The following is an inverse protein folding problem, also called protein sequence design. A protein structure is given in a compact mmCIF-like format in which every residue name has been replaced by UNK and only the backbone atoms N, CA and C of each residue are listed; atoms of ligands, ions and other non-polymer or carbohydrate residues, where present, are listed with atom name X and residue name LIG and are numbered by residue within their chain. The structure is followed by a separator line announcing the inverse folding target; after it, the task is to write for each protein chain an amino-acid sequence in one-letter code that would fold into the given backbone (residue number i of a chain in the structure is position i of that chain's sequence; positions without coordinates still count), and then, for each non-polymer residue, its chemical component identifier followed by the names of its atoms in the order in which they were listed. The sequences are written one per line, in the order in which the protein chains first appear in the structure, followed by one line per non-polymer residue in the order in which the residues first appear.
data_IF_575578922243
#
_entry.id   IF_575578922243
#
_cell.length_a   1.000
_cell.length_b   1.000
_cell.length_c   1.000
_cell.angle_alpha   90.00
_cell.angle_beta   90.00
_cell.angle_gamma   90.00
#
_symmetry.space_group_name_H-M   'P 1'
#
loop_
_entity.id
_entity.type
_entity.pdbx_description
1 polymer ?
#
# COMPACT_ATOMS: atom_id res chain seq x y z
N UNK A 1 2.33 -16.91 30.26
CA UNK A 1 2.58 -18.00 29.99
C UNK A 1 1.81 -18.97 29.21
N UNK A 2 2.00 -18.78 28.10
CA UNK A 2 0.98 -19.36 26.96
C UNK A 2 1.30 -19.01 25.50
N UNK A 3 2.72 -19.98 24.85
CA UNK A 3 3.20 -19.48 23.79
C UNK A 3 2.26 -19.94 22.64
N UNK A 4 1.59 -19.15 21.49
CA UNK A 4 1.13 -19.58 20.12
C UNK A 4 1.96 -19.55 19.54
N UNK A 5 2.31 -20.93 18.85
CA UNK A 5 3.04 -20.95 17.92
C UNK A 5 2.02 -20.71 16.68
N UNK A 6 1.83 -19.62 15.65
CA UNK A 6 1.37 -19.87 14.46
C UNK A 6 2.29 -21.13 13.62
N UNK A 7 1.23 -22.16 13.28
CA UNK A 7 1.98 -22.80 12.49
C UNK A 7 1.02 -22.48 10.48
N UNK A 8 1.92 -21.81 10.12
CA UNK A 8 2.11 -21.39 8.69
C UNK A 8 1.21 -23.16 8.24
N UNK A 9 -0.09 -23.46 8.13
CA UNK A 9 -0.39 -24.28 6.74
C UNK A 9 -0.52 -24.41 5.34
N UNK A 10 1.13 -25.02 4.64
CA UNK A 10 0.75 -24.65 3.34
C UNK A 10 -0.23 -25.99 3.23
N UNK A 11 -1.46 -25.63 2.44
CA UNK A 11 -1.87 -26.84 1.37
C UNK A 11 -1.53 -27.32 0.64
N UNK A 12 -1.29 -28.80 1.13
CA UNK A 12 -1.00 -30.11 0.36
C UNK A 12 -2.26 -30.17 -0.03
N UNK A 13 -2.42 -30.07 -1.94
CA UNK A 13 -3.55 -31.13 -2.53
C UNK A 13 -3.39 -32.48 -2.83
N UNK A 14 -4.01 -32.91 -2.24
CA UNK A 14 -3.96 -34.56 -2.48
C UNK A 14 -4.61 -34.68 -3.63
N UNK A 15 -4.25 -34.82 -4.56
CA UNK A 15 -4.81 -35.69 -5.80
C UNK A 15 -5.32 -37.29 -5.51
N UNK A 16 -6.75 -37.29 -5.21
CA UNK A 16 -7.11 -38.64 -4.96
C UNK A 16 -7.26 -39.58 -6.54
N UNK A 17 -6.70 -40.23 -6.65
CA UNK A 17 -6.79 -41.52 -7.99
C UNK A 17 -7.43 -42.30 -7.45
N UNK A 18 -9.14 -42.46 -8.09
CA UNK A 18 -9.71 -43.69 -7.95
C UNK A 18 -9.06 -44.92 -8.82
N UNK A 19 -8.92 -45.58 -8.85
CA UNK A 19 -8.16 -47.23 -9.11
C UNK A 19 -9.66 -47.67 -9.88
N UNK A 20 -9.26 -48.45 -10.86
CA UNK A 20 -10.17 -48.83 -11.64
C UNK A 20 -9.44 -50.43 -12.24
N UNK A 21 -9.81 -51.20 -11.62
CA UNK A 21 -8.86 -52.31 -12.01
C UNK A 21 -9.23 -53.45 -13.66
N UNK A 22 -7.91 -53.31 -14.05
CA UNK A 22 -8.13 -53.72 -15.66
C UNK A 22 -6.51 -54.43 -15.78
N UNK A 23 -6.19 -55.69 -15.90
CA UNK A 23 -5.38 -56.51 -15.98
C UNK A 23 -4.58 -56.19 -17.29
N UNK A 24 -2.79 -56.19 -16.93
CA UNK A 24 -2.03 -56.79 -17.87
C UNK A 24 -0.75 -55.50 -17.93
N UNK A 25 0.69 -55.91 -17.40
CA UNK A 25 1.71 -55.72 -17.88
C UNK A 25 2.30 -54.42 -18.18
N UNK A 26 2.84 -54.01 -16.69
CA UNK A 26 4.26 -53.46 -16.67
C UNK A 26 5.03 -52.50 -15.98
N UNK A 27 6.25 -53.06 -15.56
CA UNK A 27 6.97 -52.78 -14.40
C UNK A 27 7.84 -51.55 -14.76
N UNK A 28 7.69 -50.87 -15.25
CA UNK A 28 8.64 -49.49 -15.63
C UNK A 28 7.94 -48.02 -15.24
N UNK A 29 6.46 -48.09 -14.76
CA UNK A 29 5.68 -47.01 -14.65
C UNK A 29 5.30 -46.33 -12.98
N UNK A 30 6.08 -47.69 -11.85
CA UNK A 30 5.94 -47.29 -10.28
C UNK A 30 7.46 -46.49 -10.31
N UNK A 31 8.38 -47.14 -10.96
CA UNK A 31 9.44 -46.49 -10.28
C UNK A 31 9.73 -44.67 -10.45
N UNK A 32 9.17 -44.21 -11.67
CA UNK A 32 9.81 -43.19 -12.33
C UNK A 32 8.46 -42.23 -11.67
N UNK A 33 7.22 -42.54 -10.94
CA UNK A 33 6.24 -41.75 -9.71
C UNK A 33 7.35 -41.91 -8.41
N UNK A 34 7.77 -42.49 -7.85
CA UNK A 34 8.59 -42.54 -7.25
C UNK A 34 9.74 -41.74 -6.86
N UNK A 35 10.68 -42.02 -8.28
CA UNK A 35 11.71 -40.87 -8.38
C UNK A 35 11.06 -39.32 -8.67
N UNK A 36 9.82 -39.28 -8.80
CA UNK A 36 9.88 -37.72 -9.66
C UNK A 36 9.13 -37.09 -7.85
N UNK A 37 8.19 -37.86 -7.28
CA UNK A 37 8.11 -37.98 -5.81
C UNK A 37 9.23 -37.25 -4.69
N UNK A 38 10.49 -38.16 -5.03
CA UNK A 38 11.73 -38.25 -4.12
C UNK A 38 12.62 -36.57 -4.64
N UNK A 39 12.33 -36.36 -5.96
CA UNK A 39 12.73 -35.29 -6.46
C UNK A 39 11.89 -33.55 -6.31
N UNK A 40 10.50 -33.80 -5.53
CA UNK A 40 9.39 -33.09 -5.51
C UNK A 40 9.51 -32.65 -4.34
N UNK A 41 9.74 -33.70 -2.83
CA UNK A 41 10.13 -33.68 -2.19
C UNK A 41 11.87 -32.96 -1.60
N UNK A 42 12.49 -33.11 -2.02
CA UNK A 42 14.14 -32.20 -1.72
C UNK A 42 13.79 -31.43 -2.70
N UNK A 43 13.01 -30.89 -3.72
CA UNK A 43 13.02 -29.36 -3.63
C UNK A 43 12.39 -28.44 -3.03
N UNK A 44 11.51 -29.60 -2.06
CA UNK A 44 10.64 -28.77 -0.90
C UNK A 44 11.81 -28.16 0.29
N UNK A 45 12.40 -29.33 0.55
CA UNK A 45 12.93 -29.69 1.76
C UNK A 45 14.24 -28.32 1.58
N UNK A 46 15.01 -27.94 0.33
CA UNK A 46 16.04 -27.92 0.04
C UNK A 46 15.55 -25.97 -0.02
N UNK A 47 14.28 -25.57 -0.62
CA UNK A 47 13.75 -24.41 -0.17
C UNK A 47 13.40 -23.97 1.00
N UNK A 48 12.50 -24.97 1.89
CA UNK A 48 12.73 -24.13 3.46
C UNK A 48 13.81 -24.45 3.78
N UNK A 49 14.71 -25.20 3.88
CA UNK A 49 16.12 -25.02 4.31
C UNK A 49 16.96 -23.67 4.02
N UNK A 50 16.70 -23.16 2.61
CA UNK A 50 17.22 -21.72 1.95
C UNK A 50 16.07 -20.97 2.81
N UNK A 51 14.63 -20.90 3.23
CA UNK A 51 14.16 -19.95 3.68
C UNK A 51 14.50 -19.74 5.01
N UNK A 52 14.55 -21.07 5.67
CA UNK A 52 15.52 -21.19 7.39
C UNK A 52 16.68 -20.43 7.12
N UNK A 53 17.57 -20.48 6.05
CA UNK A 53 19.13 -20.65 6.54
C UNK A 53 18.74 -18.63 5.96
N UNK A 54 17.85 -18.47 4.94
CA UNK A 54 17.99 -16.88 4.87
C UNK A 54 16.90 -16.02 6.30
N UNK A 55 16.26 -17.11 6.85
CA UNK A 55 15.66 -16.64 8.33
C UNK A 55 16.00 -15.58 9.65
N UNK A 56 17.44 -17.03 9.56
CA UNK A 56 18.39 -17.25 10.31
C UNK A 56 19.83 -16.00 10.24
N UNK A 57 19.94 -15.73 8.99
CA UNK A 57 21.01 -14.88 8.43
C UNK A 57 20.19 -13.46 8.86
N UNK A 58 19.14 -12.92 8.44
CA UNK A 58 18.91 -11.89 9.15
C UNK A 58 18.58 -11.82 10.79
N UNK A 59 18.53 -12.61 11.18
CA UNK A 59 18.56 -12.96 13.07
C UNK A 59 20.17 -11.97 13.50
N UNK A 60 20.63 -10.83 13.27
CA UNK A 60 21.37 -9.84 13.80
C UNK A 60 20.70 -9.52 15.02
N UNK A 61 21.88 -9.13 16.06
CA UNK A 61 22.00 -8.76 17.54
C UNK A 61 21.51 -7.29 17.11
N UNK A 62 20.48 -6.59 16.99
CA UNK A 62 20.18 -5.42 16.69
C UNK A 62 19.69 -4.37 17.96
N UNK A 63 19.76 -5.03 19.28
CA UNK A 63 19.68 -4.41 20.75
C UNK A 63 20.19 -3.13 20.96
N UNK A 64 21.41 -2.81 20.50
CA UNK A 64 22.11 -1.69 20.08
C UNK A 64 21.95 -0.79 19.63
N UNK A 65 21.48 -0.83 18.42
CA UNK A 65 21.08 -0.21 17.34
C UNK A 65 19.48 0.55 17.18
N UNK A 66 20.34 1.98 16.89
CA UNK A 66 19.20 2.91 17.03
C UNK A 66 18.74 3.11 15.71
N UNK A 67 17.42 3.48 15.58
CA UNK A 67 16.48 3.50 14.36
C UNK A 67 15.82 4.88 14.60
N UNK A 68 15.98 5.49 13.73
CA UNK A 68 15.39 7.03 13.71
C UNK A 68 13.64 7.15 12.36
N UNK A 69 12.97 7.08 12.62
CA UNK A 69 11.51 7.10 12.28
C UNK A 69 10.99 9.09 11.89
N UNK A 70 10.81 9.42 10.86
CA UNK A 70 10.23 10.66 10.32
C UNK A 70 8.83 10.03 9.60
N UNK A 71 7.76 10.38 10.53
CA UNK A 71 6.10 10.23 9.79
C UNK A 71 5.68 11.89 8.77
N UNK A 72 5.12 12.05 7.80
CA UNK A 72 4.84 13.28 7.61
C UNK A 72 3.49 13.89 8.82
N UNK A 73 3.10 12.97 9.10
CA UNK A 73 1.87 13.34 10.14
C UNK A 73 1.32 12.02 10.63
N UNK A 74 1.33 12.26 11.82
CA UNK A 74 0.38 11.14 12.71
C UNK A 74 -1.41 11.16 12.49
N UNK A 75 -2.00 12.21 11.94
CA UNK A 75 -3.44 11.96 12.15
C UNK A 75 -3.93 10.95 10.84
N UNK A 76 -3.01 10.97 9.79
CA UNK A 76 -3.16 10.79 8.73
C UNK A 76 -3.40 8.93 9.31
N UNK A 77 -4.61 7.75 8.69
CA UNK A 77 -4.83 6.89 9.22
C UNK A 77 -4.15 5.82 8.12
N UNK A 78 -3.73 5.41 7.42
CA UNK A 78 -2.94 4.91 6.36
C UNK A 78 -1.52 4.55 7.25
N UNK A 79 -0.80 5.79 7.47
CA UNK A 79 0.02 5.96 8.37
C UNK A 79 0.50 5.40 9.51
N UNK A 80 -0.53 5.48 10.02
CA UNK A 80 -1.37 4.88 11.77
C UNK A 80 -0.85 3.68 11.73
N UNK A 81 -1.51 2.67 10.58
CA UNK A 81 -1.38 1.74 10.37
C UNK A 81 -0.23 1.44 10.31
N UNK A 82 0.70 1.81 9.04
CA UNK A 82 1.89 1.53 8.76
C UNK A 82 3.25 1.88 9.86
N UNK A 83 3.06 2.51 10.30
CA UNK A 83 4.14 3.30 10.96
C UNK A 83 3.58 2.15 12.72
N UNK A 84 2.91 1.74 13.16
CA UNK A 84 2.66 1.17 14.32
C UNK A 84 3.19 -0.69 13.59
N UNK A 85 2.87 -1.03 12.83
CA UNK A 85 3.24 -1.93 12.11
C UNK A 85 4.78 -2.31 12.26
N UNK A 86 5.28 -1.35 11.51
CA UNK A 86 6.96 -0.84 11.59
C UNK A 86 7.50 -0.83 12.38
N UNK A 87 7.09 -0.32 13.55
CA UNK A 87 7.41 -0.47 14.84
C UNK A 87 7.59 -1.61 15.65
N UNK A 88 6.83 -2.43 15.30
CA UNK A 88 6.13 -3.61 16.31
C UNK A 88 7.26 -4.77 15.32
N UNK A 89 7.16 -4.71 14.01
CA UNK A 89 8.07 -5.42 13.05
C UNK A 89 9.52 -5.25 13.04
N UNK A 90 10.04 -4.42 13.68
CA UNK A 90 11.53 -4.04 14.07
C UNK A 90 11.81 -4.85 15.31
N UNK A 91 10.70 -4.49 16.29
CA UNK A 91 10.71 -5.27 17.98
C UNK A 91 11.13 -6.68 17.59
N UNK A 92 10.26 -7.26 16.30
CA UNK A 92 9.91 -8.54 16.35
C UNK A 92 11.23 -9.21 15.50
N UNK A 93 12.33 -8.22 15.31
CA UNK A 93 13.20 -8.56 14.61
C UNK A 93 14.84 -8.58 15.53
N UNK A 94 14.28 -8.08 16.38
CA UNK A 94 15.50 -7.53 18.10
C UNK A 94 16.14 -6.58 18.43
N UNK A 95 15.15 -5.33 17.56
CA UNK A 95 15.36 -4.13 17.99
C UNK A 95 14.77 -3.74 18.94
N UNK A 96 15.26 -2.53 20.11
CA UNK A 96 14.62 -2.41 21.54
C UNK A 96 13.73 -1.61 21.31
N UNK A 97 12.70 -1.50 22.05
CA UNK A 97 11.39 -0.45 22.13
C UNK A 97 12.18 0.94 21.99
N UNK A 98 12.89 1.23 23.05
CA UNK A 98 13.65 2.18 23.32
C UNK A 98 14.41 3.03 22.38
N UNK A 99 15.04 1.93 21.50
CA UNK A 99 16.31 2.42 20.67
C UNK A 99 15.46 2.86 18.99
N UNK A 100 14.03 2.74 19.00
CA UNK A 100 13.30 3.44 18.09
C UNK A 100 12.96 4.63 18.34
N UNK A 101 13.23 5.25 17.57
CA UNK A 101 12.71 7.03 17.87
C UNK A 101 11.43 6.68 16.64
N UNK A 102 9.96 7.27 16.63
CA UNK A 102 9.34 8.17 15.87
C UNK A 102 8.61 9.51 15.97
N UNK A 103 8.73 10.15 15.29
CA UNK A 103 8.85 11.38 15.48
C UNK A 103 7.32 11.71 14.05
N UNK A 104 6.69 13.10 14.53
CA UNK A 104 5.29 13.38 13.77
C UNK A 104 6.42 14.72 13.02
N UNK A 105 5.99 14.48 11.80
CA UNK A 105 6.37 15.32 11.15
C UNK A 105 5.42 16.66 10.90
N UNK A 106 3.70 16.67 11.34
CA UNK A 106 2.87 17.36 11.88
C UNK A 106 2.92 18.00 10.39
N UNK A 107 2.88 17.62 8.97
CA UNK A 107 2.30 18.37 7.67
C UNK A 107 3.26 19.34 7.53
N UNK A 108 4.38 19.59 8.28
CA UNK A 108 5.36 20.81 8.21
C UNK A 108 6.85 20.27 7.81
N UNK A 109 7.32 20.56 6.70
CA UNK A 109 8.37 20.41 6.30
C UNK A 109 9.42 20.99 6.89
N UNK A 110 9.38 21.87 7.64
CA UNK A 110 10.50 22.79 8.49
C UNK A 110 11.03 21.48 9.67
N UNK A 111 9.87 21.42 10.79
CA UNK A 111 9.57 20.80 11.89
C UNK A 111 10.05 19.10 11.35
N UNK A 112 9.82 18.89 10.08
CA UNK A 112 10.83 17.37 9.69
C UNK A 112 12.18 17.23 9.53
N UNK A 113 12.35 18.57 8.79
CA UNK A 113 14.18 18.83 8.54
C UNK A 113 14.88 18.97 10.25
N UNK A 114 13.76 19.67 10.61
CA UNK A 114 14.83 19.47 12.26
C UNK A 114 14.75 18.24 13.10
N UNK A 115 13.43 17.51 12.99
CA UNK A 115 13.96 16.07 13.53
C UNK A 115 15.16 15.45 13.14
N UNK A 116 15.17 15.04 11.63
CA UNK A 116 16.03 14.34 11.02
C UNK A 116 17.67 14.83 11.35
N UNK A 117 17.90 16.35 11.41
CA UNK A 117 19.12 17.11 11.93
C UNK A 117 19.20 16.37 13.65
N UNK A 118 17.87 16.09 14.55
CA UNK A 118 18.47 15.95 15.26
C UNK A 118 18.48 14.41 15.49
N UNK A 119 17.84 13.63 14.83
CA UNK A 119 18.39 12.02 14.68
C UNK A 119 20.41 12.17 13.97
N UNK A 120 20.47 12.76 13.07
CA UNK A 120 21.69 12.91 12.67
C UNK A 120 22.83 13.33 14.36
N UNK A 121 22.46 14.31 15.05
CA UNK A 121 23.28 14.49 16.30
C UNK A 121 23.13 13.58 17.18
N UNK A 122 21.97 12.61 17.00
CA UNK A 122 21.59 11.47 18.29
C UNK A 122 22.59 9.99 17.65
N UNK A 123 23.22 10.06 16.50
CA UNK A 123 23.75 9.27 15.82
C UNK A 123 23.08 7.87 16.05
N UNK A 124 21.98 7.94 14.96
CA UNK A 124 21.50 6.86 14.84
C UNK A 124 21.82 6.05 13.64
N UNK A 125 21.52 5.11 13.94
CA UNK A 125 22.56 3.88 12.81
C UNK A 125 21.65 3.87 11.35
N UNK A 126 20.40 4.08 11.44
CA UNK A 126 19.41 3.92 10.03
C UNK A 126 18.65 5.23 10.57
N UNK A 127 18.14 5.20 9.25
CA UNK A 127 16.74 6.28 9.25
C UNK A 127 15.83 5.66 8.41
N UNK A 128 14.89 6.05 8.87
CA UNK A 128 13.66 5.78 8.05
C UNK A 128 12.60 7.34 7.77
N UNK A 129 12.29 7.27 6.89
CA UNK A 129 11.53 8.44 5.82
C UNK A 129 10.38 8.86 5.39
N UNK A 130 9.04 9.28 6.05
CA UNK A 130 8.48 8.88 5.02
C UNK A 130 8.07 10.87 4.82
N UNK A 131 8.31 11.18 3.97
CA UNK A 131 8.83 12.88 3.38
C UNK A 131 7.23 13.65 3.93
N UNK A 132 7.54 14.90 4.23
CA UNK A 132 6.44 16.14 3.75
C UNK A 132 6.46 16.63 2.63
N UNK A 133 6.96 16.47 2.22
CA UNK A 133 7.25 17.10 0.39
C UNK A 133 8.16 16.10 -0.09
N UNK A 134 7.51 15.44 -1.16
CA UNK A 134 8.60 14.43 -1.96
C UNK A 134 9.81 15.29 -2.60
N UNK A 135 9.66 16.89 -3.05
CA UNK A 135 10.55 17.72 -3.43
C UNK A 135 11.99 17.95 -2.57
N UNK A 136 11.29 17.68 -1.61
CA UNK A 136 12.41 17.79 -0.23
C UNK A 136 13.61 16.63 -0.20
N UNK A 137 12.94 15.46 -0.68
CA UNK A 137 14.06 14.36 -0.88
C UNK A 137 15.52 14.57 -1.15
N UNK A 138 15.55 15.43 -1.92
CA UNK A 138 17.62 15.57 -2.23
C UNK A 138 17.88 16.13 -1.46
N UNK A 139 17.56 17.43 -0.58
CA UNK A 139 18.19 17.98 0.48
C UNK A 139 18.13 17.03 2.07
N UNK A 140 17.49 16.39 2.34
CA UNK A 140 17.43 15.19 2.95
C UNK A 140 18.67 14.05 2.97
N UNK A 141 18.65 13.83 1.59
CA UNK A 141 19.52 12.92 1.07
C UNK A 141 21.17 13.38 1.81
N UNK A 142 21.32 14.63 0.86
CA UNK A 142 22.46 15.04 1.06
C UNK A 142 22.75 15.37 2.36
N UNK A 143 21.67 15.76 3.18
CA UNK A 143 22.05 16.13 4.70
C UNK A 143 22.70 14.46 5.33
N UNK A 144 21.84 13.28 5.35
CA UNK A 144 21.93 12.19 5.58
C UNK A 144 22.86 11.80 5.10
N UNK A 145 23.52 11.84 3.96
CA UNK A 145 24.40 10.58 3.25
C UNK A 145 25.59 11.67 3.77
N UNK A 146 25.56 13.03 4.17
CA UNK A 146 26.80 13.67 4.79
C UNK A 146 27.13 13.05 5.77
N UNK A 147 26.28 12.57 6.87
CA UNK A 147 26.43 12.30 8.03
C UNK A 147 27.14 10.64 7.98
N UNK A 148 26.65 10.18 6.98
CA UNK A 148 26.95 8.34 6.48
C UNK A 148 25.93 7.73 7.66
N UNK A 149 24.81 8.05 6.53
CA UNK A 149 23.71 7.32 7.72
C UNK A 149 23.03 6.56 6.07
N UNK A 150 22.85 5.11 6.73
CA UNK A 150 21.96 4.85 5.82
C UNK A 150 20.28 5.37 5.70
N UNK A 151 19.54 5.71 4.51
CA UNK A 151 18.68 6.33 4.42
C UNK A 151 17.16 5.21 3.53
N UNK A 152 16.17 4.85 4.33
CA UNK A 152 15.04 4.62 3.82
C UNK A 152 13.69 5.38 3.89
N UNK A 153 13.54 5.89 2.20
CA UNK A 153 12.56 6.38 2.19
C UNK A 153 11.28 5.38 1.96
N UNK A 154 9.93 5.74 2.47
CA UNK A 154 8.51 4.94 2.58
C UNK A 154 7.35 5.73 2.14
N UNK A 155 6.62 5.06 1.56
CA UNK A 155 5.25 5.61 0.90
C UNK A 155 5.33 6.85 0.21
N UNK A 156 6.10 7.89 0.24
CA UNK A 156 5.81 8.83 -0.47
C UNK A 156 6.93 8.62 -1.69
N UNK A 157 6.78 8.85 -2.69
CA UNK A 157 7.74 8.30 -3.83
C UNK A 157 8.85 9.86 -4.02
N UNK A 158 10.20 9.60 -3.53
CA UNK A 158 11.08 11.02 -4.15
C UNK A 158 10.97 10.93 -5.57
N UNK A 159 11.43 12.11 -6.94
CA UNK A 159 11.02 12.20 -8.01
C UNK A 159 12.29 11.40 -8.57
N UNK A 160 11.90 10.66 -9.96
CA UNK A 160 13.10 9.78 -10.46
C UNK A 160 14.63 10.02 -10.37
N UNK A 161 14.63 11.71 -10.48
CA UNK A 161 16.06 12.45 -11.10
C UNK A 161 16.84 11.67 -9.59
N UNK A 162 16.14 12.00 -8.58
CA UNK A 162 16.66 11.79 -7.33
C UNK A 162 16.77 10.55 -7.01
N UNK A 163 15.76 9.61 -7.37
CA UNK A 163 16.27 8.02 -7.22
C UNK A 163 17.40 7.70 -8.05
N UNK A 164 17.41 7.88 -9.48
CA UNK A 164 18.97 7.76 -10.26
C UNK A 164 20.47 8.22 -9.54
N UNK A 165 20.02 9.47 -8.90
CA UNK A 165 21.22 10.14 -7.91
C UNK A 165 21.79 9.04 -6.91
N UNK A 166 20.59 8.35 -6.66
CA UNK A 166 21.14 7.55 -5.73
C UNK A 166 21.83 6.26 -5.76
N UNK A 167 21.78 5.81 -7.22
CA UNK A 167 22.57 4.55 -7.92
C UNK A 167 23.80 4.99 -8.50
N UNK A 168 23.76 6.60 -9.24
CA UNK A 168 24.79 7.04 -10.22
C UNK A 168 26.12 7.08 -8.41
N UNK A 169 25.65 7.36 -7.69
CA UNK A 169 26.44 7.98 -6.67
C UNK A 169 26.88 6.43 -5.69
N UNK A 170 26.06 5.29 -6.04
CA UNK A 170 25.92 4.13 -4.81
C UNK A 170 25.81 4.33 -3.69
N UNK A 171 24.79 5.04 -3.52
CA UNK A 171 23.95 5.80 -1.97
C UNK A 171 23.95 4.93 -1.03
N UNK A 172 23.97 4.56 0.56
CA UNK A 172 22.81 3.49 0.67
C UNK A 172 21.33 3.88 1.46
N UNK A 173 20.40 4.32 0.25
CA UNK A 173 19.55 4.57 -0.19
C UNK A 173 18.49 4.11 -0.71
N UNK A 174 17.37 3.80 -0.15
CA UNK A 174 16.41 3.28 -1.22
C UNK A 174 15.14 4.10 -0.99
N UNK A 175 14.04 3.75 -1.44
CA UNK A 175 12.54 4.01 -1.35
C UNK A 175 11.89 2.65 -1.42
N UNK A 176 10.59 2.55 -0.47
CA UNK A 176 10.10 1.35 -0.15
C UNK A 176 8.52 1.49 -0.44
N UNK A 177 7.71 1.27 -1.41
CA UNK A 177 6.36 1.63 -1.55
C UNK A 177 5.80 0.99 -2.55
N UNK A 178 4.67 1.84 -3.09
CA UNK A 178 3.91 1.17 -4.28
C UNK A 178 3.81 2.24 -5.37
N UNK A 179 4.06 1.70 -6.49
CA UNK A 179 3.24 2.72 -7.79
C UNK A 179 1.82 3.02 -7.67
N UNK A 180 1.62 4.20 -7.91
CA UNK A 180 0.37 4.97 -7.20
C UNK A 180 -0.29 4.87 -8.85
N UNK A 181 0.44 4.49 -9.61
CA UNK A 181 -0.57 4.55 -11.28
C UNK A 181 -1.29 3.32 -10.67
N UNK A 182 -0.77 2.47 -10.00
CA UNK A 182 -1.91 1.07 -10.16
C UNK A 182 -3.23 1.43 -9.32
N UNK A 183 -2.86 1.93 -8.54
CA UNK A 183 -4.00 2.08 -7.52
C UNK A 183 -5.10 3.01 -8.22
N UNK A 184 -4.36 4.24 -8.92
CA UNK A 184 -5.57 4.79 -9.97
C UNK A 184 -6.18 3.98 -10.88
N UNK A 185 -5.35 3.18 -11.47
CA UNK A 185 -6.09 2.43 -12.50
C UNK A 185 -7.12 1.13 -11.82
N UNK A 186 -6.91 0.68 -10.71
CA UNK A 186 -7.67 -0.20 -10.49
C UNK A 186 -8.99 0.81 -9.81
N UNK A 187 -8.75 1.72 -9.44
CA UNK A 187 -10.39 2.82 -9.06
C UNK A 187 -10.72 2.93 -9.99
N UNK A 188 -9.85 3.17 -11.25
CA UNK A 188 -10.79 3.82 -12.51
C UNK A 188 -11.37 2.19 -12.69
N UNK A 189 -10.74 0.83 -12.92
CA UNK A 189 -11.24 -0.46 -13.57
C UNK A 189 -12.47 -0.36 -12.26
N UNK A 190 -12.35 -0.52 -11.34
CA UNK A 190 -13.82 -0.50 -10.40
C UNK A 190 -14.59 -0.05 -10.75
N UNK A 191 -14.92 0.79 -11.34
CA UNK A 191 -16.40 1.89 -12.07
C UNK A 191 -16.28 1.43 -13.05
N UNK A 192 -15.27 1.23 -14.03
CA UNK A 192 -15.77 0.70 -15.10
C UNK A 192 -16.01 -0.58 -15.34
N UNK A 193 -15.95 -1.84 -14.13
CA UNK A 193 -16.59 -2.88 -14.15
C UNK A 193 -17.66 -2.83 -14.11
N UNK A 194 -18.49 -1.73 -13.65
CA UNK A 194 -20.19 -1.80 -13.77
C UNK A 194 -20.94 -2.03 -15.02
N UNK A 195 -20.04 -1.03 -15.97
CA UNK A 195 -20.88 -0.95 -17.44
C UNK A 195 -21.27 0.12 -17.59
N UNK A 196 -21.05 0.80 -19.06
CA UNK A 196 -21.86 2.48 -19.11
C UNK A 196 -23.48 2.41 -19.11
N UNK A 197 -23.99 1.33 -19.42
CA UNK A 197 -25.67 0.97 -18.72
C UNK A 197 -26.36 1.27 -17.40
N UNK A 198 -25.22 1.71 -16.75
CA UNK A 198 -24.94 1.57 -15.57
C UNK A 198 -24.71 3.06 -14.96
N UNK A 199 -23.81 3.53 -15.20
CA UNK A 199 -22.86 4.55 -15.31
C UNK A 199 -23.59 6.21 -15.30
N UNK A 200 -24.02 5.92 -16.78
CA UNK A 200 -24.51 7.25 -18.00
C UNK A 200 -26.08 7.11 -17.34
N UNK A 201 -26.51 7.37 -16.09
CA UNK A 201 -27.56 7.09 -15.41
C UNK A 201 -28.26 8.72 -16.17
N UNK A 202 -27.48 9.72 -16.39
CA UNK A 202 -28.51 11.12 -16.97
C UNK A 202 -28.36 11.21 -18.70
N UNK A 203 -27.94 9.39 -19.54
CA UNK A 203 -28.27 9.42 -20.94
C UNK A 203 -27.66 10.11 -21.59
N UNK A 204 -26.37 11.32 -21.23
CA UNK A 204 -25.40 11.82 -22.42
C UNK A 204 -24.52 11.09 -22.24
N UNK A 205 -23.69 9.47 -23.12
CA UNK A 205 -22.69 8.82 -23.48
C UNK A 205 -22.01 9.31 -22.72
N UNK A 206 -21.55 9.85 -21.24
CA UNK A 206 -20.10 10.02 -20.71
C UNK A 206 -20.51 9.67 -19.44
N UNK A 207 -19.42 9.60 -18.58
CA UNK A 207 -18.98 9.00 -16.81
C UNK A 207 -19.53 10.78 -16.47
N UNK A 208 -20.05 11.24 -15.68
CA UNK A 208 -20.24 12.50 -14.80
C UNK A 208 -19.38 11.87 -14.03
N UNK A 209 -18.43 12.42 -13.53
CA UNK A 209 -17.66 12.33 -12.23
C UNK A 209 -16.76 13.79 -11.71
N UNK A 210 -16.78 14.04 -10.18
CA UNK A 210 -16.14 14.61 -9.64
C UNK A 210 -14.76 13.91 -8.88
N UNK A 211 -13.47 14.95 -8.73
CA UNK A 211 -12.28 14.20 -8.04
C UNK A 211 -12.28 15.05 -6.89
N UNK A 212 -11.93 13.90 -5.59
CA UNK A 212 -11.61 14.68 -4.38
C UNK A 212 -10.05 14.54 -4.12
N UNK A 213 -9.12 14.91 -4.44
CA UNK A 213 -7.85 15.06 -4.66
C UNK A 213 -6.66 14.79 -3.04
N UNK A 214 -5.75 13.87 -3.24
CA UNK A 214 -4.73 14.28 -1.85
C UNK A 214 -4.19 15.68 -1.69
N UNK A 215 -3.21 15.42 -1.15
CA UNK A 215 -1.82 16.96 -1.51
C UNK A 215 -1.49 16.80 -2.87
N UNK A 216 -1.40 17.79 -3.30
CA UNK A 216 -0.64 18.30 -4.51
C UNK A 216 1.02 18.52 -4.85
N UNK A 217 1.12 17.87 -3.52
CA UNK A 217 2.63 18.17 -3.37
C UNK A 217 3.31 16.49 -3.06
N UNK A 218 2.13 15.81 -3.06
CA UNK A 218 2.53 13.89 -3.11
C UNK A 218 1.92 13.42 -4.31
N UNK A 219 3.28 13.21 -5.56
CA UNK A 219 3.31 12.76 -6.54
C UNK A 219 1.71 11.41 -6.62
N UNK A 220 1.56 10.97 -5.79
CA UNK A 220 0.22 9.68 -5.15
C UNK A 220 -0.73 10.27 -6.04
N UNK A 221 -1.13 11.05 -5.03
CA UNK A 221 -2.70 12.16 -5.59
C UNK A 221 -2.17 12.26 -7.02
N UNK A 222 -0.93 12.54 -7.29
CA UNK A 222 -1.23 13.19 -9.01
C UNK A 222 -2.10 11.93 -9.91
N UNK A 223 -0.73 10.93 -9.35
CA UNK A 223 -0.98 9.41 -10.61
C UNK A 223 -2.70 9.15 -9.66
N UNK A 224 -2.47 8.96 -8.43
CA UNK A 224 -4.06 8.41 -8.36
C UNK A 224 -5.37 9.29 -9.12
N UNK A 225 -5.25 10.58 -8.95
CA UNK A 225 -6.16 10.92 -10.25
C UNK A 225 -6.27 10.93 -11.35
N UNK A 226 -5.31 10.76 -12.34
CA UNK A 226 -5.08 10.99 -13.72
C UNK A 226 -5.25 9.25 -14.15
N UNK A 227 -4.42 8.40 -13.42
CA UNK A 227 -4.87 6.54 -13.45
C UNK A 227 -6.06 6.58 -13.36
N UNK A 228 -7.01 6.71 -12.54
CA UNK A 228 -8.50 6.09 -12.15
C UNK A 228 -9.58 6.90 -13.48
N UNK A 229 -9.39 8.30 -13.87
CA UNK A 229 -9.88 8.61 -14.77
C UNK A 229 -9.16 7.83 -16.24
N UNK A 230 -8.25 8.14 -16.50
CA UNK A 230 -7.94 6.88 -17.90
C UNK A 230 -7.79 5.86 -18.06
N UNK A 231 -7.90 5.10 -16.93
CA UNK A 231 -8.54 3.66 -16.99
C UNK A 231 -9.59 3.50 -17.63
N UNK A 232 -10.92 4.54 -17.09
CA UNK A 232 -11.98 4.64 -17.94
C UNK A 232 -11.98 4.83 -19.64
N UNK A 233 -11.22 5.55 -20.13
CA UNK A 233 -10.88 6.19 -21.50
C UNK A 233 -10.06 5.46 -22.14
N UNK A 234 -9.38 4.38 -21.44
CA UNK A 234 -8.33 3.28 -22.58
C UNK A 234 -9.50 2.23 -22.76
N UNK A 235 -10.58 2.49 -21.82
CA UNK A 235 -11.66 1.30 -22.49
C UNK A 235 -12.62 1.91 -23.41
N UNK A 236 -12.42 3.75 -23.85
CA UNK A 236 -13.62 3.70 -24.99
C UNK A 236 -14.58 4.90 -23.94
N UNK A 237 -14.44 4.74 -22.86
CA UNK A 237 -15.81 5.63 -21.72
C UNK A 237 -15.20 7.10 -22.08
N UNK A 238 -16.23 7.71 -22.57
CA UNK A 238 -16.42 8.89 -22.34
C UNK A 238 -16.08 9.52 -20.88
N UNK A 239 -15.60 10.43 -20.38
CA UNK A 239 -15.94 10.81 -19.20
C UNK A 239 -15.64 12.28 -19.29
N UNK A 240 -16.67 13.27 -18.40
CA UNK A 240 -16.94 14.86 -18.04
C UNK A 240 -16.66 15.02 -16.45
N UNK A 241 -15.74 15.68 -16.45
CA UNK A 241 -15.28 15.98 -14.80
C UNK A 241 -16.44 17.68 -14.38
N UNK A 242 -17.06 16.97 -13.74
CA UNK A 242 -17.96 18.08 -13.19
C UNK A 242 -17.05 19.19 -11.90
N UNK A 243 -16.45 18.20 -10.87
CA UNK A 243 -15.65 19.63 -10.09
C UNK A 243 -14.29 18.42 -10.00
N UNK A 244 -13.30 19.69 -9.37
CA UNK A 244 -11.95 18.72 -8.81
C UNK A 244 -11.18 19.59 -7.65
N UNK A 245 -11.51 18.99 -6.47
CA UNK A 245 -11.36 19.59 -5.58
C UNK A 245 -9.99 19.05 -4.58
N UNK A 246 -9.43 20.17 -3.59
CA UNK A 246 -8.38 19.08 -3.07
C UNK A 246 -8.62 18.88 -1.74
N UNK A 247 -9.09 17.87 -1.38
CA UNK A 247 -9.27 17.12 -0.02
C UNK A 247 -8.35 16.90 1.29
N UNK A 248 -6.75 17.08 0.82
CA UNK A 248 -5.70 16.80 1.94
C UNK A 248 -5.44 15.77 2.68
N UNK A 249 -6.42 14.56 2.07
CA UNK A 249 -6.27 13.00 2.76
C UNK A 249 -7.08 13.68 4.15
N UNK A 250 -8.01 14.48 3.95
CA UNK A 250 -8.60 14.78 5.05
C UNK A 250 -10.36 14.48 4.75
N UNK A 251 -10.78 14.15 5.55
CA UNK A 251 -12.27 13.25 5.71
C UNK A 251 -12.93 14.49 6.12
N UNK A 252 -13.22 15.16 6.97
CA UNK A 252 -13.46 16.40 7.08
C UNK A 252 -13.91 17.67 6.09
N UNK A 253 -12.68 17.98 5.44
CA UNK A 253 -12.53 18.33 4.42
C UNK A 253 -12.92 17.66 3.07
N UNK A 254 -12.82 16.33 2.46
CA UNK A 254 -13.45 15.73 1.50
C UNK A 254 -15.29 15.72 1.68
N UNK A 255 -15.72 16.32 3.30
CA UNK A 255 -17.12 16.01 3.29
C UNK A 255 -17.84 16.69 3.11
N UNK A 256 -17.46 18.23 3.26
CA UNK A 256 -16.98 19.46 2.89
C UNK A 256 -17.80 19.94 1.58
N UNK A 257 -16.60 19.73 0.84
CA UNK A 257 -15.99 19.86 -1.27
C UNK A 257 -16.84 18.85 -1.76
N UNK A 258 -17.79 17.55 -0.98
CA UNK A 258 -18.22 16.85 -1.71
C UNK A 258 -19.83 17.47 -1.51
N UNK A 259 -20.05 17.94 -0.60
CA UNK A 259 -21.30 18.54 -0.10
C UNK A 259 -22.08 19.61 -0.97
N UNK A 260 -20.83 20.42 -1.44
CA UNK A 260 -20.74 21.54 -2.04
C UNK A 260 -21.09 20.96 -3.43
N UNK A 261 -20.27 20.18 -4.00
CA UNK A 261 -20.97 19.86 -5.10
C UNK A 261 -21.75 18.95 -5.80
N UNK A 262 -22.40 18.39 -4.68
CA UNK A 262 -23.81 17.57 -4.63
C UNK A 262 -24.60 18.84 -4.89
N UNK A 263 -24.86 20.21 -3.84
CA UNK A 263 -25.53 21.17 -4.03
C UNK A 263 -25.51 21.92 -5.90
N UNK A 264 -24.43 21.78 -6.31
CA UNK A 264 -24.02 22.40 -7.25
C UNK A 264 -24.24 21.59 -8.44
N UNK A 265 -24.51 20.44 -8.58
CA UNK A 265 -24.20 19.77 -9.76
C UNK A 265 -25.70 18.56 -9.69
N UNK A 266 -26.11 18.58 -8.18
CA UNK A 266 -27.40 17.46 -8.23
C UNK A 266 -27.29 16.34 -8.63
N UNK A 267 -27.72 15.58 -9.28
CA UNK A 267 -27.76 14.36 -9.85
C UNK A 267 -26.67 14.08 -10.99
N UNK A 268 -26.51 14.66 -11.91
CA UNK A 268 -25.72 14.76 -12.70
C UNK A 268 -24.26 14.00 -12.48
N UNK A 269 -23.66 13.68 -10.83
CA UNK A 269 -22.84 13.69 -10.36
C UNK A 269 -23.06 12.10 -10.37
N UNK A 270 -22.31 11.11 -11.17
CA UNK A 270 -22.34 9.86 -11.28
C UNK A 270 -21.37 9.02 -10.61
N UNK A 271 -19.98 9.81 -10.19
CA UNK A 271 -18.90 8.81 -10.05
C UNK A 271 -18.00 9.60 -9.28
N UNK A 272 -17.81 9.54 -7.48
CA UNK A 272 -16.72 10.24 -6.79
C UNK A 272 -15.81 9.62 -6.37
N UNK A 273 -14.56 10.11 -7.18
CA UNK A 273 -13.00 9.40 -6.67
C UNK A 273 -12.52 10.24 -5.97
N UNK A 274 -12.17 9.25 -5.13
CA UNK A 274 -11.43 10.04 -3.64
C UNK A 274 -9.89 8.93 -3.61
N UNK A 275 -9.05 9.93 -3.77
CA UNK A 275 -7.53 9.39 -3.98
C UNK A 275 -7.34 8.46 -2.49
N UNK A 276 -7.97 8.68 -1.73
CA UNK A 276 -8.05 7.52 -0.38
C UNK A 276 -9.18 7.37 0.48
N UNK A 277 -9.00 6.88 1.44
CA UNK A 277 -10.78 6.27 2.06
C UNK A 277 -11.07 6.85 2.98
N UNK A 278 -10.34 8.07 3.48
CA UNK A 278 -10.35 8.68 4.54
C UNK A 278 -11.20 10.22 4.54
N UNK A 279 -11.14 10.47 2.96
CA UNK A 279 -11.70 11.12 2.15
C UNK A 279 -13.16 10.85 1.28
N UNK A 280 -12.96 9.42 0.91
CA UNK A 280 -14.06 8.45 0.46
C UNK A 280 -15.23 8.43 1.90
N UNK A 281 -14.59 8.49 2.96
CA UNK A 281 -15.37 8.32 3.87
C UNK A 281 -16.49 9.21 4.49
N UNK A 282 -15.63 10.68 4.06
CA UNK A 282 -16.56 11.94 4.37
C UNK A 282 -17.00 12.15 3.17
N UNK A 283 -17.10 11.77 2.03
CA UNK A 283 -17.79 11.55 0.71
C UNK A 283 -19.09 10.94 1.09
N UNK A 284 -18.79 9.24 1.62
CA UNK A 284 -20.03 9.08 2.11
C UNK A 284 -21.29 9.77 2.71
N UNK A 285 -21.00 10.31 3.94
CA UNK A 285 -21.40 10.91 4.52
C UNK A 285 -22.34 12.65 3.83
N UNK A 286 -21.53 12.94 3.15
CA UNK A 286 -21.80 14.00 2.26
C UNK A 286 -23.42 13.33 1.30
N UNK A 287 -22.72 12.23 0.83
CA UNK A 287 -23.89 11.87 -0.29
C UNK A 287 -25.10 10.97 0.57
N UNK A 288 -24.68 10.26 1.54
CA UNK A 288 -26.17 10.31 2.60
C UNK A 288 -26.84 11.21 2.91
N UNK A 289 -26.26 12.32 3.49
CA UNK A 289 -26.57 13.75 4.01
C UNK A 289 -27.57 14.46 2.74
N UNK A 290 -27.07 13.57 1.34
CA UNK A 290 -27.94 14.31 0.15
C UNK A 290 -29.15 13.47 -0.33
N UNK A 291 -29.01 12.38 0.70
CA UNK A 291 -30.69 11.77 0.32
C UNK A 291 -30.16 10.69 -1.02
N UNK A 292 -29.04 10.54 -1.15
CA UNK A 292 -28.61 9.39 -2.55
C UNK A 292 -28.00 8.48 -1.86
N UNK A 293 -27.67 7.25 -2.87
CA UNK A 293 -27.56 5.85 -2.35
C UNK A 293 -26.42 5.61 -3.04
N UNK A 294 -25.28 4.96 -3.01
CA UNK A 294 -24.06 4.36 -3.49
C UNK A 294 -24.37 3.05 -3.65
N UNK A 295 -23.89 3.01 -5.03
CA UNK A 295 -24.54 1.84 -6.12
C UNK A 295 -25.89 1.47 -6.66
N UNK A 296 -26.63 2.85 -6.65
CA UNK A 296 -27.83 3.10 -7.05
C UNK A 296 -28.23 4.22 -7.83
N UNK A 297 -27.70 5.25 -7.15
CA UNK A 297 -27.85 6.47 -8.12
C UNK A 297 -26.20 7.60 -8.10
N UNK A 298 -25.42 7.02 -7.24
CA UNK A 298 -24.16 7.09 -7.38
C UNK A 298 -22.75 6.08 -7.43
N UNK A 299 -22.15 6.52 -7.20
CA UNK A 299 -20.67 5.27 -7.18
C UNK A 299 -19.48 5.82 -6.15
N UNK A 300 -18.59 5.41 -5.74
CA UNK A 300 -17.79 5.68 -5.04
C UNK A 300 -16.71 4.70 -4.61
N UNK A 301 -15.40 5.66 -4.73
CA UNK A 301 -13.85 4.56 -4.50
C UNK A 301 -13.12 5.12 -3.79
N UNK A 302 -12.40 4.92 -3.20
CA UNK A 302 -11.37 5.52 -1.95
C UNK A 302 -9.97 4.47 -2.87
N UNK A 303 -8.65 4.78 -1.76
CA UNK A 303 -8.04 3.97 -1.80
C UNK A 303 -7.63 3.82 -0.36
N UNK A 304 -6.83 2.52 0.19
CA UNK A 304 -5.78 2.33 1.70
C UNK A 304 -6.30 0.91 1.99
N UNK A 305 -8.25 0.91 1.97
CA UNK A 305 -8.70 -0.31 1.72
C UNK A 305 -8.92 -0.35 3.72
N UNK A 306 -8.86 0.76 4.48
CA UNK A 306 -9.55 0.96 5.48
C UNK A 306 -10.52 0.25 5.87
N UNK A 307 -10.69 -0.02 7.40
CA UNK A 307 -11.37 -1.23 7.94
C UNK A 307 -12.85 -0.97 7.46
N UNK A 308 -12.90 0.66 7.91
CA UNK A 308 -14.03 1.15 7.61
C UNK A 308 -14.59 0.93 6.09
N UNK A 309 -13.92 1.25 5.46
CA UNK A 309 -14.08 1.44 4.23
C UNK A 309 -14.36 -0.08 3.37
N UNK A 310 -13.56 -1.43 3.99
CA UNK A 310 -13.82 -2.55 3.87
C UNK A 310 -15.42 -2.68 3.70
N UNK A 311 -15.74 -2.35 5.38
CA UNK A 311 -16.99 -2.48 5.82
C UNK A 311 -18.08 -2.08 4.82
N UNK A 312 -17.87 -0.69 4.24
CA UNK A 312 -19.05 -0.27 3.61
C UNK A 312 -18.63 -0.84 2.26
N UNK A 313 -17.39 -1.59 1.83
CA UNK A 313 -17.79 -2.09 0.39
C UNK A 313 -18.53 -3.30 0.38
N UNK A 314 -18.31 -4.42 1.33
CA UNK A 314 -19.47 -5.35 2.39
C UNK A 314 -20.61 -4.79 2.87
N UNK A 315 -20.82 -3.83 2.79
CA UNK A 315 -22.48 -3.39 3.32
C UNK A 315 -22.92 -2.92 1.69
N UNK A 316 -22.19 -2.53 0.44
CA UNK A 316 -22.58 -1.69 -0.52
C UNK A 316 -22.87 -0.04 -0.64
N UNK A 317 -22.14 0.40 0.18
CA UNK A 317 -22.47 1.41 0.97
C UNK A 317 -20.80 2.34 0.56
N UNK A 318 -20.09 1.63 -0.40
CA UNK A 318 -18.64 1.90 -0.92
C UNK A 318 -18.51 1.37 -2.18
N UNK A 319 -18.43 1.69 -3.13
CA UNK A 319 -18.29 0.92 -4.69
C UNK A 319 -17.55 -0.46 -4.22
N UNK A 320 -15.98 0.47 -4.26
CA UNK A 320 -14.80 -0.43 -3.85
C UNK A 320 -13.67 0.10 -3.10
N UNK A 321 -12.82 -0.33 -2.97
CA UNK A 321 -11.09 0.32 -2.72
C UNK A 321 -10.39 -0.58 -2.85
N UNK A 322 -8.96 0.47 -2.92
CA UNK A 322 -7.73 -0.46 -2.86
C UNK A 322 -6.94 -0.09 -1.99
N UNK A 323 -6.54 -1.71 -1.53
CA UNK A 323 -5.63 -1.59 -0.70
C UNK A 323 -4.38 -1.90 -1.10
N UNK A 324 -3.90 -0.67 0.02
CA UNK A 324 -2.42 -0.04 -0.09
C UNK A 324 -1.70 -1.13 0.87
N UNK A 325 -0.96 -2.19 1.07
CA UNK A 325 -0.50 -3.08 1.43
C UNK A 325 0.38 -2.63 1.85
N UNK A 326 0.08 -2.04 3.60
CA UNK A 326 1.38 -1.74 4.66
C UNK A 326 1.52 -2.83 5.03
N UNK A 327 1.13 -3.76 5.22
CA UNK A 327 1.68 -4.50 5.80
C UNK A 327 3.26 -5.43 5.23
N UNK A 328 3.09 -5.42 4.04
CA UNK A 328 4.38 -5.76 2.92
C UNK A 328 5.17 -4.93 3.32
N UNK A 329 4.65 -3.38 2.81
CA UNK A 329 5.76 -2.12 2.89
C UNK A 329 6.05 -2.22 4.55
N UNK A 330 6.11 -2.22 5.06
CA UNK A 330 6.25 -1.53 6.44
C UNK A 330 7.32 -2.74 6.95
N UNK A 331 7.17 -4.12 6.57
CA UNK A 331 7.81 -4.80 6.76
C UNK A 331 9.81 -4.96 5.69
N UNK A 332 9.07 -4.60 4.60
CA UNK A 332 9.94 -4.34 3.45
C UNK A 332 10.64 -3.31 4.05
N UNK A 333 10.59 -2.23 4.21
CA UNK A 333 11.30 -1.02 4.50
C UNK A 333 12.14 -1.42 6.32
N UNK A 334 11.43 -2.19 7.18
CA UNK A 334 12.07 -2.69 8.21
C UNK A 334 13.41 -3.91 7.71
N UNK A 335 12.97 -4.20 6.65
CA UNK A 335 14.15 -5.58 6.03
C UNK A 335 15.38 -4.55 5.10
N UNK A 336 14.86 -3.41 4.57
CA UNK A 336 15.81 -2.70 3.84
C UNK A 336 16.90 -1.83 5.39
N UNK A 337 16.31 -1.59 5.95
CA UNK A 337 17.29 -1.40 6.88
C UNK A 337 17.88 -2.19 7.98
N UNK A 338 17.35 -3.06 8.93
CA UNK A 338 18.26 -4.64 8.50
C UNK A 338 19.65 -4.55 7.78
N UNK A 339 19.36 -4.89 6.35
CA UNK A 339 20.43 -4.51 5.41
C UNK A 339 21.35 -4.00 5.35
N UNK A 340 21.21 -2.60 5.54
CA UNK A 340 21.62 -1.72 5.55
C UNK A 340 22.69 -1.99 6.75
N UNK A 341 22.33 -2.34 8.02
CA UNK A 341 22.94 -2.31 8.83
C UNK A 341 23.79 -3.41 9.05
N UNK A 342 23.18 -4.92 8.30
CA UNK A 342 24.42 -5.58 8.49
C UNK A 342 25.16 -5.45 7.06
N UNK A 343 25.64 -4.35 6.48
CA UNK A 343 26.30 -3.97 5.47
C UNK A 343 26.33 -4.59 4.20
N UNK A 344 24.50 -5.12 4.42
CA UNK A 344 23.78 -5.56 2.90
C UNK A 344 23.77 -4.49 1.83
N UNK A 345 23.66 -4.59 0.69
CA UNK A 345 23.07 -3.58 -0.23
C UNK A 345 21.99 -3.75 -0.56
N UNK A 346 21.11 -3.07 -0.94
CA UNK A 346 18.95 -3.27 -1.13
C UNK A 346 18.96 -2.73 -2.78
N UNK A 347 18.34 -2.73 -3.62
CA UNK A 347 18.03 -2.67 -4.60
C UNK A 347 16.79 -0.84 -3.91
N UNK A 348 17.41 0.04 -4.77
CA UNK A 348 17.05 1.61 -4.39
C UNK A 348 15.54 1.61 -4.76
N UNK A 349 14.86 0.71 -5.72
CA UNK A 349 12.98 0.78 -5.56
C UNK A 349 12.66 -0.96 -4.87
N UNK A 350 12.74 -0.53 -4.53
CA UNK A 350 11.67 -2.12 -3.35
C UNK A 350 10.69 -1.75 -3.76
N UNK A 351 9.67 -2.44 -4.59
CA UNK A 351 8.72 -2.23 -5.33
C UNK A 351 7.45 -3.44 -4.20
N UNK A 352 6.71 -2.82 -3.95
CA UNK A 352 5.16 -3.23 -3.24
C UNK A 352 4.01 -3.41 -4.23
N UNK A 353 2.71 -3.96 -4.43
CA UNK A 353 1.80 -4.26 -4.62
C UNK A 353 0.47 -3.73 -4.29
N UNK A 354 -0.58 -2.97 -4.73
CA UNK A 354 -1.51 -2.88 -4.90
C UNK A 354 -2.49 -3.81 -5.02
N UNK A 355 -3.74 -4.27 -4.36
CA UNK A 355 -4.54 -4.76 -4.61
C UNK A 355 -6.17 -4.12 -4.38
N UNK A 356 -6.64 -4.45 -5.69
CA UNK A 356 -7.96 -4.26 -6.24
C UNK A 356 -9.07 -5.19 -5.10
N UNK A 357 -9.83 -3.84 -4.50
CA UNK A 357 -10.80 -4.66 -3.49
C UNK A 357 -12.21 -4.34 -3.79
N UNK A 358 -12.96 -5.05 -3.57
CA UNK A 358 -14.57 -5.34 -4.00
C UNK A 358 -14.85 -6.02 -2.84
N UNK A 359 -16.71 -6.40 -3.24
CA UNK A 359 -17.29 -7.28 -2.33
C UNK A 359 -17.15 -8.39 -2.08
N UNK A 360 -16.11 -9.02 -3.46
CA UNK A 360 -15.92 -10.12 -3.73
C UNK A 360 -14.75 -10.65 -2.44
N UNK A 361 -13.76 -9.69 -2.09
CA UNK A 361 -12.16 -9.83 -1.66
C UNK A 361 -12.32 -8.94 -0.32
N UNK A 362 -13.43 -7.91 -0.23
CA UNK A 362 -13.16 -7.05 0.59
C UNK A 362 -13.13 -7.64 2.18
N UNK A 363 -13.74 -8.99 2.58
CA UNK A 363 -13.55 -9.45 3.67
C UNK A 363 -12.23 -9.98 4.60
N UNK A 364 -11.84 -10.74 3.52
CA UNK A 364 -10.21 -11.28 3.13
C UNK A 364 -9.24 -10.23 3.74
N UNK A 365 -9.37 -8.81 2.87
CA UNK A 365 -8.67 -7.46 3.18
C UNK A 365 -9.29 -7.54 4.79
N UNK A 366 -9.87 -7.14 5.00
CA UNK A 366 -10.77 -6.43 6.34
C UNK A 366 -9.97 -7.68 7.79
N UNK A 367 -9.87 -9.55 7.22
CA UNK A 367 -8.87 -10.42 8.42
C UNK A 367 -7.72 -9.63 8.71
N UNK A 368 -7.02 -9.34 7.10
CA UNK A 368 -5.57 -8.64 7.67
C UNK A 368 -5.12 -7.51 8.23
N UNK A 369 -6.03 -6.98 8.78
CA UNK A 369 -6.56 -5.21 9.25
C UNK A 369 -6.69 -5.73 11.14
N UNK A 370 -6.90 -6.75 11.45
CA UNK A 370 -6.83 -7.17 12.68
C UNK A 370 -5.72 -7.41 13.13
#
# INVERSE_FOLDING_TARGET
MKKILSVLTVSAMAVSMLAACGNSGSTATTTKAAEDAKETTAAADKAMAETKAAVEAMSGDFSDKKVGICIYQFSDNFMTLFRTELESYLVSKGFKKENIKVMDGANDQATQTNQIQNFITDKVDVLIVNPVNSSSAATITDMVQAAGIPLVYINREPDQDEEKRWEDNKWNVCYVGCDARQSGTFQGEIIRDIGMDKLDMNGNGKVDYIMIKGDPENIDAQYRTEYSVKALQDKGMEVNKLDEQVGNWDQATAQSLVANALAKNGKDIEVVFCNNDSMALGALQAIQAAGRTVGKDIYLVGVDALSEACQNVLAGTQTGTVFNDFLTQSHSAGDAAINYLAGKENEHYIKCDYVKVTAENAKDILALLK
#
